data_IF_501147802694
#
_entry.id   IF_501147802694
#
_cell.length_a   1.000
_cell.length_b   1.000
_cell.length_c   1.000
_cell.angle_alpha   90.00
_cell.angle_beta   90.00
_cell.angle_gamma   90.00
#
_symmetry.space_group_name_H-M   'P 1'
#
loop_
_entity.id
_entity.type
_entity.pdbx_description
1 polymer ?
#
# COMPACT_ATOMS: atom_id res chain seq x y z
N UNK A 1 18.55 -18.10 10.03
CA UNK A 1 17.07 -18.23 9.68
C UNK A 1 16.39 -16.83 8.73
N UNK A 2 16.14 -17.30 7.50
CA UNK A 2 15.69 -16.56 6.20
C UNK A 2 14.30 -15.98 6.99
N UNK A 3 14.21 -14.28 7.35
CA UNK A 3 12.89 -13.96 7.82
C UNK A 3 11.96 -14.19 7.25
N UNK A 4 10.32 -13.97 7.48
CA UNK A 4 9.27 -14.05 6.69
C UNK A 4 8.41 -12.76 6.91
N UNK A 5 7.88 -12.33 5.61
CA UNK A 5 6.83 -11.53 5.81
C UNK A 5 5.47 -11.73 5.07
N UNK A 6 5.06 -10.87 5.61
CA UNK A 6 3.20 -10.85 5.18
C UNK A 6 3.10 -10.49 4.03
N UNK A 7 2.60 -10.78 2.60
CA UNK A 7 2.29 -9.91 1.98
C UNK A 7 1.36 -8.68 2.23
N UNK A 8 1.44 -7.53 1.80
CA UNK A 8 0.33 -6.56 2.29
C UNK A 8 -1.08 -6.86 0.88
N UNK A 9 -1.18 -7.18 0.39
CA UNK A 9 -2.09 -7.37 -1.13
C UNK A 9 -2.53 -8.50 -1.31
N UNK A 10 -2.23 -9.75 -0.97
CA UNK A 10 -2.52 -11.06 -0.58
C UNK A 10 -2.45 -12.10 0.60
N UNK A 11 -1.81 -11.18 1.95
CA UNK A 11 -1.84 -11.99 2.90
C UNK A 11 -1.33 -12.89 3.16
N UNK A 12 -0.63 -13.77 1.96
CA UNK A 12 0.01 -14.62 2.07
C UNK A 12 1.83 -14.48 2.85
N UNK A 13 2.16 -15.34 3.55
CA UNK A 13 3.39 -15.60 4.65
C UNK A 13 4.55 -15.99 2.88
N UNK A 14 5.00 -15.02 3.04
CA UNK A 14 6.38 -15.30 2.17
C UNK A 14 8.04 -15.39 2.65
N UNK A 15 8.79 -16.14 2.44
CA UNK A 15 10.43 -16.16 2.74
C UNK A 15 10.53 -14.50 2.15
N UNK A 16 11.88 -13.87 2.71
CA UNK A 16 12.46 -13.08 2.27
C UNK A 16 13.11 -13.32 1.10
N UNK A 17 13.69 -14.40 1.16
CA UNK A 17 14.89 -14.67 -0.14
C UNK A 17 13.55 -15.57 -1.55
N UNK A 18 12.61 -15.36 -1.23
CA UNK A 18 11.64 -15.84 -2.52
C UNK A 18 11.35 -14.24 -3.23
N UNK A 19 11.77 -12.92 -2.57
CA UNK A 19 11.09 -12.00 -3.06
C UNK A 19 11.83 -11.95 -4.84
N UNK A 20 11.17 -11.32 -5.10
CA UNK A 20 11.01 -10.92 -6.82
C UNK A 20 11.33 -9.29 -7.31
N UNK A 21 12.06 -9.19 -8.04
CA UNK A 21 12.35 -8.19 -8.57
C UNK A 21 11.83 -7.39 -10.20
N UNK A 22 11.55 -6.21 -10.13
CA UNK A 22 11.11 -5.98 -11.44
C UNK A 22 12.14 -4.70 -12.27
N UNK A 23 12.61 -4.84 -13.39
CA UNK A 23 13.32 -4.21 -13.95
C UNK A 23 12.36 -2.54 -14.01
N UNK A 24 12.77 -1.58 -13.83
CA UNK A 24 12.05 -0.01 -13.59
C UNK A 24 12.88 1.16 -14.82
N UNK A 25 13.67 0.45 -15.48
CA UNK A 25 14.28 1.32 -16.79
C UNK A 25 13.54 1.08 -17.77
N UNK A 26 12.75 2.51 -18.06
CA UNK A 26 11.78 3.15 -19.21
C UNK A 26 12.66 4.45 -19.76
N UNK A 27 13.82 4.22 -20.17
CA UNK A 27 14.76 5.23 -20.50
C UNK A 27 13.66 5.45 -21.65
N UNK A 28 13.90 6.61 -22.47
CA UNK A 28 13.69 7.02 -23.36
C UNK A 28 14.64 6.91 -24.54
N UNK A 29 15.92 6.56 -24.17
CA UNK A 29 17.32 6.41 -25.42
C UNK A 29 17.41 4.30 -25.52
N UNK A 30 16.91 4.01 -24.23
CA UNK A 30 17.02 2.37 -24.01
C UNK A 30 15.94 1.98 -23.23
N UNK A 31 15.16 1.06 -23.62
CA UNK A 31 14.03 1.11 -22.57
C UNK A 31 14.17 -0.97 -22.83
N UNK A 32 14.77 -0.88 -21.84
CA UNK A 32 14.70 -2.63 -21.38
C UNK A 32 13.71 -3.53 -21.46
N UNK A 33 13.71 -4.47 -22.02
CA UNK A 33 12.19 -5.56 -22.54
C UNK A 33 11.51 -6.01 -21.06
N UNK A 34 12.91 -6.49 -20.22
CA UNK A 34 12.65 -6.76 -19.10
C UNK A 34 11.28 -5.65 -18.50
N UNK A 35 11.38 -4.39 -18.23
CA UNK A 35 10.87 -3.25 -17.46
C UNK A 35 9.80 -3.25 -18.24
N UNK A 36 9.69 -3.25 -20.03
CA UNK A 36 8.32 -3.22 -20.53
C UNK A 36 7.36 -4.59 -20.14
N UNK A 37 7.46 -5.49 -20.16
CA UNK A 37 6.89 -6.78 -20.05
C UNK A 37 6.96 -7.06 -18.07
N UNK A 38 7.15 -6.61 -17.01
CA UNK A 38 7.50 -6.51 -15.94
C UNK A 38 7.87 -7.77 -15.75
N UNK A 39 8.86 -8.23 -16.39
CA UNK A 39 9.14 -9.50 -16.25
C UNK A 39 10.09 -9.65 -14.60
N UNK A 40 9.39 -11.04 -13.79
CA UNK A 40 10.22 -10.78 -12.27
C UNK A 40 11.78 -11.58 -12.49
N UNK A 41 12.69 -11.08 -11.86
CA UNK A 41 13.45 -11.35 -11.87
C UNK A 41 14.05 -12.56 -9.98
N UNK A 42 14.89 -13.28 -10.31
CA UNK A 42 15.26 -13.63 -9.04
C UNK A 42 17.33 -13.28 -9.09
N UNK A 43 17.51 -11.79 -8.74
CA UNK A 43 19.05 -11.71 -8.63
C UNK A 43 20.13 -12.57 -7.80
N UNK A 44 20.95 -12.78 -8.73
CA UNK A 44 22.13 -13.35 -8.29
C UNK A 44 22.71 -13.39 -6.79
N UNK A 45 22.96 -11.68 -6.36
CA UNK A 45 23.25 -10.73 -5.82
C UNK A 45 21.96 -10.15 -5.05
N UNK A 46 20.99 -10.65 -4.36
CA UNK A 46 20.56 -9.79 -3.27
C UNK A 46 20.74 -8.64 -2.61
N UNK A 47 22.16 -8.39 -2.31
CA UNK A 47 22.56 -7.15 -1.71
C UNK A 47 22.91 -5.95 -2.63
N UNK A 48 23.07 -6.61 -4.06
CA UNK A 48 22.98 -5.33 -5.50
C UNK A 48 22.07 -6.26 -6.48
N UNK A 49 20.97 -6.09 -6.35
CA UNK A 49 20.39 -6.53 -7.00
C UNK A 49 20.28 -5.62 -8.80
N UNK A 50 20.73 -6.16 -9.54
CA UNK A 50 21.05 -5.60 -10.50
C UNK A 50 19.54 -6.28 -11.79
N UNK A 51 20.03 -5.94 -13.06
CA UNK A 51 18.80 -6.57 -13.91
C UNK A 51 19.60 -7.07 -15.27
N UNK A 52 19.33 -8.38 -15.49
CA UNK A 52 20.01 -9.48 -16.29
C UNK A 52 20.44 -8.87 -17.60
N UNK A 53 19.26 -7.94 -17.79
CA UNK A 53 19.43 -7.35 -19.69
C UNK A 53 20.11 -6.09 -19.64
N UNK A 54 19.70 -5.04 -18.82
CA UNK A 54 20.21 -3.93 -19.08
C UNK A 54 21.19 -3.46 -17.71
N UNK A 55 21.71 -4.48 -16.84
CA UNK A 55 22.49 -4.04 -15.83
C UNK A 55 22.04 -3.13 -14.77
N UNK A 56 21.17 -2.14 -14.98
CA UNK A 56 20.41 -1.16 -14.07
C UNK A 56 20.16 -2.17 -12.54
N UNK A 57 20.02 -1.23 -11.54
CA UNK A 57 19.64 -1.51 -10.43
C UNK A 57 18.19 -2.14 -10.07
N UNK A 58 18.26 -2.90 -9.56
CA UNK A 58 16.76 -3.45 -9.28
C UNK A 58 16.11 -2.71 -7.79
N UNK A 59 15.47 -1.66 -8.02
CA UNK A 59 14.51 -1.63 -6.74
C UNK A 59 13.53 -1.76 -6.45
N UNK A 60 12.23 -2.53 -7.61
CA UNK A 60 10.91 -2.59 -7.69
C UNK A 60 10.85 -3.81 -6.76
N UNK A 61 10.39 -4.19 -5.68
CA UNK A 61 10.42 -5.74 -5.23
C UNK A 61 9.05 -5.87 -5.47
N UNK A 62 8.51 -7.34 -5.80
CA UNK A 62 7.11 -7.52 -5.97
C UNK A 62 6.89 -9.40 -5.12
N UNK A 63 5.96 -9.32 -5.07
CA UNK A 63 5.69 -10.66 -4.12
C UNK A 63 5.28 -11.80 -5.48
N UNK A 64 6.05 -13.00 -5.07
CA UNK A 64 6.03 -14.43 -5.82
C UNK A 64 4.83 -14.55 -6.06
N UNK A 65 4.03 -14.95 -5.04
CA UNK A 65 2.68 -15.05 -5.21
C UNK A 65 1.66 -14.28 -6.06
N UNK A 66 1.31 -13.25 -6.02
CA UNK A 66 0.51 -12.25 -6.56
C UNK A 66 1.12 -11.13 -7.58
N UNK A 67 2.40 -11.56 -7.53
CA UNK A 67 3.31 -10.24 -8.45
C UNK A 67 2.78 -8.52 -7.92
N UNK A 68 2.12 -8.35 -6.70
CA UNK A 68 1.98 -7.16 -6.78
C UNK A 68 3.34 -6.56 -5.85
N UNK A 69 3.25 -5.26 -6.65
CA UNK A 69 4.43 -4.22 -5.65
C UNK A 69 4.52 -4.71 -4.37
N UNK A 70 6.07 -4.63 -3.99
CA UNK A 70 5.98 -5.02 -2.16
C UNK A 70 6.53 -3.35 -1.81
N UNK A 71 6.55 -3.15 -0.50
CA UNK A 71 6.97 -2.08 0.06
C UNK A 71 8.75 -1.96 0.09
N UNK A 72 9.70 -1.17 0.10
CA UNK A 72 10.89 -0.68 -0.30
C UNK A 72 11.34 -1.43 1.17
N UNK A 73 11.28 -1.51 2.07
CA UNK A 73 11.37 -1.52 3.90
C UNK A 73 10.47 -3.10 3.94
N UNK A 74 9.90 -4.12 2.59
CA UNK A 74 9.16 -5.22 3.29
C UNK A 74 10.75 -5.78 3.88
N UNK A 75 9.71 -6.60 5.23
CA UNK A 75 11.03 -7.30 5.80
C UNK A 75 11.50 -7.14 6.51
N UNK A 76 12.09 -5.53 6.68
CA UNK A 76 12.58 -4.83 7.83
C UNK A 76 12.18 -3.91 8.71
N UNK A 77 10.69 -3.37 8.47
CA UNK A 77 9.93 -2.56 8.75
C UNK A 77 9.04 -3.47 8.85
N UNK A 78 7.71 -3.19 10.25
CA UNK A 78 6.52 -3.72 10.81
C UNK A 78 5.85 -3.25 9.70
N UNK A 79 4.61 -4.13 9.22
CA UNK A 79 3.23 -3.73 8.93
C UNK A 79 2.36 -3.79 9.56
N UNK A 80 1.53 -3.04 9.32
CA UNK A 80 0.08 -2.43 10.21
C UNK A 80 -0.74 -2.48 8.93
N UNK A 81 -1.65 -3.52 8.45
CA UNK A 81 -2.67 -3.43 7.72
C UNK A 81 -3.74 -3.33 8.28
N UNK A 82 -4.56 -1.39 7.76
CA UNK A 82 -5.70 -1.17 8.63
C UNK A 82 -7.22 -1.09 7.88
N UNK A 83 -8.01 -1.82 8.83
CA UNK A 83 -9.60 -2.14 7.92
C UNK A 83 -10.73 -0.70 8.20
N UNK A 84 -11.06 -0.27 7.14
CA UNK A 84 -11.70 0.51 7.24
C UNK A 84 -12.86 0.38 7.06
N UNK A 85 -13.85 -0.10 7.80
CA UNK A 85 -15.46 -0.37 7.94
C UNK A 85 -16.39 0.49 8.06
N UNK A 86 -17.82 0.35 7.09
CA UNK A 86 -19.08 1.26 7.43
C UNK A 86 -19.72 0.61 6.42
N UNK A 87 -20.96 0.69 6.88
CA UNK A 87 -22.15 1.00 6.30
C UNK A 87 -22.03 1.69 4.58
N UNK A 88 -22.61 1.19 3.35
CA UNK A 88 -22.69 1.83 2.34
C UNK A 88 -22.71 3.76 2.64
N UNK A 89 -22.13 4.36 1.55
CA UNK A 89 -22.38 5.93 1.73
C UNK A 89 -22.41 6.51 3.02
N UNK A 90 -21.23 5.99 3.82
CA UNK A 90 -20.86 6.21 5.28
C UNK A 90 -19.85 7.20 5.55
N UNK A 91 -19.38 7.29 3.67
CA UNK A 91 -17.87 8.12 3.63
C UNK A 91 -16.94 7.90 3.47
N UNK A 92 -16.45 6.09 3.83
CA UNK A 92 -15.28 5.61 3.85
C UNK A 92 -14.06 5.95 2.62
N UNK A 93 -14.75 6.06 1.24
CA UNK A 93 -13.60 6.51 0.41
C UNK A 93 -13.09 8.35 0.82
N UNK A 94 -13.73 9.23 1.03
CA UNK A 94 -13.72 10.49 1.71
C UNK A 94 -12.65 10.31 2.40
N UNK A 95 -13.27 9.46 3.88
CA UNK A 95 -11.90 9.33 4.87
C UNK A 95 -10.80 9.03 4.92
N UNK A 96 -10.88 7.78 4.03
CA UNK A 96 -8.82 7.42 3.15
C UNK A 96 -8.01 8.78 2.26
N UNK A 97 -9.23 9.35 1.71
CA UNK A 97 -8.98 10.98 0.93
C UNK A 97 -8.23 11.87 2.04
N UNK A 98 -8.80 12.03 2.60
CA UNK A 98 -7.83 13.06 4.04
C UNK A 98 -7.19 12.27 4.58
N UNK A 99 -7.36 11.30 5.01
CA UNK A 99 -6.28 10.91 6.36
C UNK A 99 -4.93 10.71 5.07
N UNK A 100 -4.83 9.68 4.46
CA UNK A 100 -3.68 10.11 3.22
C UNK A 100 -3.17 11.32 3.03
N UNK A 101 -3.99 12.29 2.79
CA UNK A 101 -3.55 13.61 2.47
C UNK A 101 -2.81 14.21 3.78
N UNK A 102 -3.41 14.17 4.90
CA UNK A 102 -3.08 14.65 6.22
C UNK A 102 -1.85 13.89 6.09
N UNK A 103 -1.41 11.92 6.06
CA UNK A 103 -0.46 11.70 6.65
C UNK A 103 0.80 12.58 5.69
N UNK A 104 0.29 12.77 4.72
CA UNK A 104 1.57 13.35 3.43
C UNK A 104 1.85 14.54 3.59
N UNK A 105 1.07 15.45 4.52
CA UNK A 105 1.24 17.07 4.65
C UNK A 105 1.77 17.31 6.01
N UNK A 106 -0.16 17.36 6.83
CA UNK A 106 0.56 18.37 8.08
C UNK A 106 1.16 17.31 9.44
N UNK A 107 0.59 15.99 9.42
CA UNK A 107 1.15 15.08 10.04
C UNK A 107 2.41 14.52 9.91
N UNK A 108 2.83 14.67 9.09
CA UNK A 108 4.42 14.21 8.27
C UNK A 108 5.05 15.49 8.57
N UNK A 109 4.43 16.47 8.63
CA UNK A 109 5.49 17.26 9.39
C UNK A 109 5.61 17.78 10.69
N UNK A 110 4.75 17.49 11.38
CA UNK A 110 4.49 17.59 12.88
C UNK A 110 5.17 16.82 13.58
N UNK A 111 5.26 15.27 12.85
CA UNK A 111 5.71 14.49 13.45
C UNK A 111 7.75 13.66 12.98
N UNK A 112 7.72 14.83 12.29
CA UNK A 112 8.78 14.33 11.54
C UNK A 112 8.86 12.82 10.54
N UNK A 113 7.96 12.84 9.96
CA UNK A 113 8.05 12.04 8.96
C UNK A 113 7.13 11.92 7.71
N UNK A 114 7.33 10.89 6.52
CA UNK A 114 7.01 10.97 5.13
C UNK A 114 6.21 9.75 4.58
N UNK A 115 5.55 9.86 3.97
CA UNK A 115 3.98 8.58 3.41
C UNK A 115 4.83 8.77 2.30
N UNK A 116 5.46 7.56 1.97
CA UNK A 116 5.65 7.01 0.28
C UNK A 116 4.40 5.86 -0.30
N UNK A 117 4.23 6.24 -1.49
CA UNK A 117 3.14 5.23 -1.67
C UNK A 117 3.85 4.29 -1.78
N UNK A 118 3.47 2.59 -2.24
CA UNK A 118 4.79 1.66 -2.59
C UNK A 118 4.01 1.65 -4.28
N UNK A 119 4.89 1.79 -5.50
CA UNK A 119 4.55 1.91 -6.73
C UNK A 119 4.06 2.34 -7.36
N UNK A 120 3.50 2.85 -8.32
CA UNK A 120 2.97 3.65 -9.09
C UNK A 120 1.63 3.43 -9.31
N UNK A 121 0.67 1.97 -8.94
CA UNK A 121 -0.40 1.75 -8.72
C UNK A 121 -1.11 2.49 -7.70
N UNK A 122 -0.55 2.17 -6.34
CA UNK A 122 -1.33 2.59 -5.47
C UNK A 122 -0.79 4.61 -5.58
N UNK A 123 -0.27 5.07 -6.52
CA UNK A 123 0.37 6.27 -6.51
C UNK A 123 -0.70 7.16 -7.67
N UNK A 124 -0.82 6.85 -8.19
CA UNK A 124 -2.20 7.06 -9.90
C UNK A 124 -3.69 6.60 -8.85
N UNK A 125 -3.91 5.24 -8.20
CA UNK A 125 -4.74 5.16 -7.99
C UNK A 125 -5.33 5.93 -7.22
N UNK A 126 -4.44 6.64 -5.92
CA UNK A 126 -4.67 7.57 -4.86
C UNK A 126 -5.17 8.53 -5.47
N UNK A 127 -3.81 9.02 -6.51
CA UNK A 127 -4.79 10.35 -7.02
C UNK A 127 -6.13 10.58 -7.96
N UNK A 128 -6.04 9.68 -9.02
CA UNK A 128 -7.50 9.85 -9.51
C UNK A 128 -8.42 9.39 -8.78
N UNK A 129 -8.39 8.27 -8.32
CA UNK A 129 -9.75 7.93 -7.62
C UNK A 129 -10.27 9.06 -6.17
N UNK A 130 -9.04 9.12 -5.05
CA UNK A 130 -9.17 9.40 -4.29
C UNK A 130 -9.38 11.05 -4.07
N UNK A 131 -7.92 11.51 -4.29
CA UNK A 131 -7.37 13.17 -4.39
C UNK A 131 -8.10 14.14 -5.40
N UNK A 132 -8.59 13.76 -6.67
CA UNK A 132 -8.61 14.13 -7.85
C UNK A 132 -10.31 14.92 -7.73
N UNK A 133 -11.07 13.64 -7.39
CA UNK A 133 -12.20 14.58 -7.06
C UNK A 133 -12.74 15.37 -5.68
N UNK A 134 -11.59 14.94 -4.77
CA UNK A 134 -12.03 15.51 -3.55
C UNK A 134 -11.28 16.94 -3.49
N UNK A 135 -10.23 16.86 -3.73
CA UNK A 135 -9.57 18.27 -4.04
C UNK A 135 -9.62 19.47 -4.97
N UNK A 136 -9.74 18.59 -6.10
CA UNK A 136 -9.50 19.57 -7.67
C UNK A 136 -11.27 19.26 -8.01
N UNK A 137 -11.94 18.26 -7.72
CA UNK A 137 -13.25 18.62 -8.68
C UNK A 137 -13.86 18.96 -7.23
N UNK A 138 -14.04 18.96 -6.07
CA UNK A 138 -14.85 19.04 -5.13
C UNK A 138 -16.28 18.73 -5.06
N UNK A 139 -15.96 17.17 -5.20
CA UNK A 139 -16.80 16.37 -5.88
C UNK A 139 -16.56 15.41 -4.37
N UNK A 140 -17.52 14.55 -4.02
CA UNK A 140 -17.33 12.88 -3.06
C UNK A 140 -16.31 12.22 -4.06
N UNK A 141 -15.89 11.25 -3.16
CA UNK A 141 -15.29 10.28 -4.03
C UNK A 141 -16.25 9.07 -4.45
N UNK A 142 -15.72 8.97 -5.59
CA UNK A 142 -16.84 7.52 -5.67
C UNK A 142 -16.60 6.53 -4.88
N UNK A 143 -17.67 5.86 -4.26
CA UNK A 143 -17.64 4.60 -3.58
C UNK A 143 -16.77 3.95 -4.36
N UNK A 144 -16.45 2.52 -4.00
CA UNK A 144 -15.50 1.40 -4.30
C UNK A 144 -16.16 0.22 -4.92
N UNK A 145 -16.49 0.04 -6.15
CA UNK A 145 -17.69 -0.94 -6.50
C UNK A 145 -17.23 -2.72 -6.01
N UNK A 146 -18.14 -3.51 -5.82
CA UNK A 146 -17.61 -4.61 -5.64
C UNK A 146 -17.01 -5.50 -6.80
N UNK A 147 -16.00 -5.94 -5.83
CA UNK A 147 -14.58 -6.33 -6.56
C UNK A 147 -13.70 -6.24 -6.25
N UNK A 148 -13.55 -4.64 -6.40
CA UNK A 148 -12.11 -3.53 -6.70
C UNK A 148 -11.28 -3.56 -5.04
N UNK A 149 -10.58 -5.23 -4.91
CA UNK A 149 -10.15 -4.75 -3.37
C UNK A 149 -8.71 -4.30 -3.45
N UNK A 150 -7.99 -3.51 -4.47
CA UNK A 150 -6.86 -3.24 -4.66
C UNK A 150 -6.17 -2.51 -3.05
N UNK A 151 -5.09 -2.43 -2.30
CA UNK A 151 -5.05 -1.83 -1.18
C UNK A 151 -4.38 -0.83 -1.77
N UNK A 152 -4.44 0.52 -1.13
CA UNK A 152 -3.43 1.62 -1.43
C UNK A 152 -2.52 1.26 -0.51
N UNK A 153 -1.35 1.04 -0.47
CA UNK A 153 0.17 0.57 0.02
C UNK A 153 1.15 2.07 0.30
N UNK A 154 1.49 2.11 1.93
CA UNK A 154 2.16 3.34 1.97
C UNK A 154 3.39 3.37 2.81
N UNK A 155 4.96 3.55 2.82
CA UNK A 155 6.07 3.29 4.11
C UNK A 155 5.88 4.48 4.66
N UNK A 156 5.32 4.59 6.04
CA UNK A 156 5.76 5.60 6.70
C UNK A 156 7.01 5.83 7.20
N UNK A 157 7.70 6.72 6.59
CA UNK A 157 9.17 7.15 7.14
C UNK A 157 9.48 7.93 8.37
N UNK A 158 9.83 7.22 9.67
CA UNK A 158 10.24 8.42 10.74
C UNK A 158 11.95 8.36 10.58
N UNK A 159 12.18 9.47 10.62
CA UNK A 159 13.46 10.48 10.67
C UNK A 159 13.61 10.61 12.36
N UNK A 160 14.59 9.76 12.49
CA UNK A 160 14.80 9.82 14.17
C UNK A 160 16.76 10.77 14.09
N UNK A 161 16.86 11.90 14.73
CA UNK A 161 17.96 12.66 15.14
C UNK A 161 18.98 11.55 15.40
N UNK A 162 20.20 11.13 14.73
CA UNK A 162 21.21 10.45 15.42
C UNK A 162 21.90 11.13 16.24
N UNK A 163 21.91 11.02 17.21
CA UNK A 163 23.09 11.47 18.74
C UNK A 163 24.42 11.74 17.85
N UNK A 164 25.30 12.46 18.84
CA UNK A 164 26.57 12.96 18.42
C UNK A 164 27.49 11.72 17.93
N UNK A 165 27.43 10.42 18.09
CA UNK A 165 28.36 9.38 17.74
C UNK A 165 27.34 8.16 16.94
N UNK A 166 25.91 8.23 16.93
CA UNK A 166 24.53 7.35 16.34
C UNK A 166 24.38 8.07 15.29
N UNK A 167 24.35 7.09 13.89
CA UNK A 167 24.03 7.47 12.29
C UNK A 167 22.28 7.43 12.95
N UNK A 168 21.91 8.06 11.92
CA UNK A 168 20.48 8.73 11.93
C UNK A 168 19.88 7.37 11.14
N UNK A 169 18.86 6.68 12.12
CA UNK A 169 18.09 5.71 11.50
C UNK A 169 16.45 5.84 11.39
N UNK A 170 15.98 5.20 9.90
CA UNK A 170 14.92 5.64 9.84
C UNK A 170 14.13 4.68 10.25
N UNK A 171 13.69 4.26 10.90
CA UNK A 171 12.40 3.21 11.05
C UNK A 171 11.10 3.80 10.08
N UNK A 172 11.20 2.68 9.74
CA UNK A 172 9.18 2.76 8.57
C UNK A 172 8.62 1.52 8.90
N UNK A 173 7.16 1.90 8.72
CA UNK A 173 6.30 1.63 9.41
C UNK A 173 5.45 1.55 7.61
N UNK A 174 4.96 0.01 7.18
CA UNK A 174 3.88 -0.11 6.07
C UNK A 174 3.04 -0.05 6.37
N UNK A 175 2.03 0.87 5.81
CA UNK A 175 0.44 1.36 6.03
C UNK A 175 -0.44 0.62 4.95
N UNK A 176 -1.14 -0.40 4.92
CA UNK A 176 -2.20 -0.67 4.22
C UNK A 176 -3.66 -0.55 4.15
N UNK A 177 -4.33 0.10 3.80
CA UNK A 177 -5.62 0.72 3.44
C UNK A 177 -6.23 -0.09 2.47
N UNK A 178 -7.32 -0.80 2.68
CA UNK A 178 -8.42 -1.26 2.25
C UNK A 178 -9.85 -0.73 1.98
N UNK A 179 -10.04 -0.11 0.84
CA UNK A 179 -11.36 0.78 0.75
C UNK A 179 -12.67 -0.08 0.17
N UNK A 180 -13.29 -0.74 1.18
CA UNK A 180 -13.93 -1.79 0.69
C UNK A 180 -15.33 -1.13 0.87
N UNK A 181 -16.17 -1.83 -0.10
CA UNK A 181 -17.57 -1.44 -0.91
C UNK A 181 -18.49 -2.16 0.68
N UNK A 182 -19.00 -1.27 1.02
CA UNK A 182 -19.76 -2.04 2.32
C UNK A 182 -20.89 -2.92 1.29
N UNK A 183 -20.83 -3.28 0.35
CA UNK A 183 -21.95 -4.35 -0.22
C UNK A 183 -21.36 -5.37 -0.33
N UNK A 184 -19.92 -5.58 -0.22
CA UNK A 184 -18.52 -6.86 -0.48
C UNK A 184 -19.05 -8.19 0.52
N UNK A 185 -20.30 -8.10 1.56
CA UNK A 185 -20.76 -9.02 1.98
C UNK A 185 -21.56 -9.84 1.35
N UNK A 186 -22.04 -9.65 0.50
CA UNK A 186 -23.34 -10.23 -0.30
C UNK A 186 -22.71 -11.85 -1.17
N UNK A 187 -21.51 -12.15 -1.35
CA UNK A 187 -21.21 -13.08 -2.12
C UNK A 187 -19.91 -13.81 -1.48
N UNK A 188 -20.06 -15.10 -1.47
CA UNK A 188 -19.00 -15.92 -0.59
C UNK A 188 -17.21 -16.03 -1.30
N UNK A 189 -17.28 -15.03 -2.23
CA UNK A 189 -15.69 -14.61 -2.65
C UNK A 189 -15.03 -13.43 -2.23
N UNK A 190 -16.20 -12.49 -1.76
CA UNK A 190 -16.12 -10.94 -1.57
C UNK A 190 -16.17 -10.92 0.13
N UNK A 191 -16.70 -12.45 0.88
CA UNK A 191 -16.87 -12.29 2.08
C UNK A 191 -15.26 -12.66 2.87
N UNK A 192 -14.68 -13.52 1.65
CA UNK A 192 -13.45 -14.63 2.27
C UNK A 192 -12.14 -13.79 1.94
N UNK A 193 -12.54 -12.92 0.90
CA UNK A 193 -11.24 -11.86 0.69
C UNK A 193 -11.15 -10.84 1.81
N UNK A 194 -12.43 -10.19 2.21
CA UNK A 194 -12.80 -9.24 3.47
C UNK A 194 -12.43 -10.24 4.91
N UNK A 195 -12.79 -11.24 4.86
CA UNK A 195 -12.48 -11.93 6.09
C UNK A 195 -10.81 -12.20 5.97
N UNK A 196 -10.15 -12.12 5.23
CA UNK A 196 -8.84 -12.34 5.62
C UNK A 196 -8.08 -10.97 5.87
N UNK A 197 -8.88 -10.03 5.09
CA UNK A 197 -7.94 -8.50 5.50
C UNK A 197 -8.41 -8.32 6.39
N UNK A 198 -10.01 -8.27 7.55
CA UNK A 198 -9.87 -8.34 8.81
C UNK A 198 -9.05 -8.96 9.65
N UNK A 199 -9.22 -10.11 9.35
CA UNK A 199 -8.38 -11.41 10.25
C UNK A 199 -6.71 -10.78 10.46
N UNK A 200 -6.41 -10.51 9.17
CA UNK A 200 -4.55 -10.00 9.22
C UNK A 200 -4.68 -8.63 9.37
N UNK A 201 -5.65 -8.04 9.76
CA UNK A 201 -5.76 -6.25 10.54
C UNK A 201 -5.26 -5.91 11.59
N UNK A 202 -4.23 -5.17 11.76
CA UNK A 202 -3.75 -4.80 12.68
C UNK A 202 -4.60 -3.57 13.62
N UNK A 203 -5.35 -2.75 12.81
CA UNK A 203 -6.32 -2.39 13.64
C UNK A 203 -7.55 -2.04 12.37
N UNK A 204 -8.49 -1.47 13.30
CA UNK A 204 -9.82 -1.25 12.54
C UNK A 204 -10.54 0.36 12.58
N UNK A 205 -10.80 0.79 11.72
CA UNK A 205 -11.63 1.88 11.88
C UNK A 205 -12.48 1.87 11.03
N UNK A 206 -13.68 1.95 12.41
CA UNK A 206 -15.32 1.81 11.85
C UNK A 206 -15.98 3.47 11.74
N UNK A 207 -16.80 3.16 10.73
CA UNK A 207 -17.39 4.65 10.32
C UNK A 207 -18.58 4.38 10.57
N UNK A 208 -19.09 5.04 10.99
CA UNK A 208 -21.02 5.38 11.48
C UNK A 208 -21.41 6.63 10.85
N UNK A 209 -22.50 6.14 10.26
CA UNK A 209 -23.29 7.99 9.69
C UNK A 209 -24.79 7.35 11.53
N UNK A 210 -24.55 8.39 11.76
CA UNK A 210 -25.46 7.97 13.02
C UNK A 210 -26.67 8.37 12.43
N UNK A 211 -27.34 9.16 10.98
CA UNK A 211 -28.31 9.18 10.13
C UNK A 211 -29.00 8.06 9.84
N UNK A 212 -28.16 7.01 8.97
CA UNK A 212 -28.63 5.93 8.99
C UNK A 212 -29.24 4.41 10.16
N UNK A 213 -29.00 5.34 11.54
CA UNK A 213 -29.61 4.52 12.56
C UNK A 213 -31.16 4.56 12.46
N UNK A 214 -32.06 3.76 12.60
CA UNK A 214 -33.77 4.36 12.64
C UNK A 214 -33.74 4.90 14.26
N UNK A 215 -33.47 4.51 15.00
CA UNK A 215 -33.84 5.16 16.28
C UNK A 215 -33.05 7.01 16.36
N UNK A 216 -32.10 7.54 15.91
CA UNK A 216 -31.66 8.74 15.15
C UNK A 216 -32.47 9.24 14.28
N UNK A 217 -33.12 9.03 13.74
CA UNK A 217 -34.25 9.37 12.69
C UNK A 217 -35.56 9.39 12.84
#
# INVERSE_FOLDING_TARGET
MAGKFLCPRCFELQSHDSIEYICSNMSTTSKCQHAIDRMPQHPANAKKPVCEECGQPLVTKVCPKCGGELPLNIGTAKSYPIAIIGAKETGKSNYVAVLINQLKNDIGRAFNCALMACGDKTLNRYRTEFYDPLYRHRTCVRGSDAGDVDPLIYSLIFKRKGGLFKKAVNDAVSLTFFDTAGENLNSLASMQTFNRYLYHSSGIILLLDPLQLPAVR
#
